data_IF_244944078684
#
_entry.id   IF_244944078684
#
_cell.length_a   1.000
_cell.length_b   1.000
_cell.length_c   1.000
_cell.angle_alpha   90.00
_cell.angle_beta   90.00
_cell.angle_gamma   90.00
#
_symmetry.space_group_name_H-M   'P 1'
#
loop_
_entity.id
_entity.type
_entity.pdbx_description
1 polymer ?
#
# COMPACT_ATOMS: atom_id res chain seq x y z
N UNK A 1 12.01 -4.36 -2.45
CA UNK A 1 12.69 -3.60 -3.21
C UNK A 1 14.16 -3.91 -3.82
N UNK A 2 14.62 -4.69 -5.01
CA UNK A 2 16.07 -5.28 -4.64
C UNK A 2 16.81 -4.54 -5.32
N UNK A 3 16.48 -3.53 -5.88
CA UNK A 3 17.78 -2.79 -6.62
C UNK A 3 16.92 -0.89 -6.73
N UNK A 4 17.78 -0.32 -6.68
CA UNK A 4 17.28 1.17 -7.14
C UNK A 4 15.55 1.19 -7.94
N UNK A 5 14.61 2.12 -8.16
CA UNK A 5 13.36 2.40 -7.87
C UNK A 5 13.71 2.84 -9.34
N UNK A 6 14.81 3.30 -10.11
CA UNK A 6 15.13 4.13 -11.25
C UNK A 6 15.29 2.50 -12.59
N UNK A 7 15.94 1.77 -11.51
CA UNK A 7 16.30 0.61 -12.50
C UNK A 7 15.40 -0.51 -12.82
N UNK A 8 14.26 -0.57 -13.52
CA UNK A 8 13.19 -1.12 -13.46
C UNK A 8 13.64 -2.63 -14.29
N UNK A 9 14.77 -1.76 -15.55
CA UNK A 9 15.30 -3.59 -16.01
C UNK A 9 16.09 -4.19 -15.46
N UNK A 10 17.19 -3.86 -14.49
CA UNK A 10 17.65 -4.39 -13.50
C UNK A 10 16.97 -4.98 -12.14
N UNK A 11 15.73 -4.49 -12.44
CA UNK A 11 15.06 -5.05 -11.27
C UNK A 11 14.22 -6.71 -12.03
N UNK A 12 14.15 -6.33 -13.41
CA UNK A 12 13.35 -7.12 -14.37
C UNK A 12 14.47 -8.34 -14.48
N UNK A 13 15.79 -8.01 -15.02
CA UNK A 13 16.96 -8.93 -14.80
C UNK A 13 16.80 -9.97 -13.17
N UNK A 14 17.14 -9.37 -12.28
CA UNK A 14 16.77 -9.96 -10.92
C UNK A 14 15.74 -10.72 -10.74
N UNK A 15 14.45 -10.45 -10.83
CA UNK A 15 13.07 -11.41 -11.50
C UNK A 15 13.84 -12.73 -12.11
N UNK A 16 14.24 -12.61 -13.45
CA UNK A 16 14.61 -13.43 -14.16
C UNK A 16 15.76 -14.22 -13.87
N UNK A 17 16.09 -14.18 -12.62
CA UNK A 17 17.44 -15.05 -11.85
C UNK A 17 17.05 -15.85 -10.96
N UNK A 18 15.68 -15.70 -10.51
CA UNK A 18 15.60 -16.34 -9.05
C UNK A 18 14.30 -16.95 -9.03
N UNK A 19 13.71 -17.49 -8.23
CA UNK A 19 12.41 -17.94 -8.52
C UNK A 19 11.44 -17.14 -7.12
N UNK A 20 12.77 -16.40 -6.67
CA UNK A 20 11.65 -15.68 -5.45
C UNK A 20 10.57 -14.54 -5.83
N UNK A 21 9.53 -14.32 -5.59
CA UNK A 21 8.58 -13.39 -6.06
C UNK A 21 9.35 -11.56 -5.79
N UNK A 22 9.71 -10.96 -7.04
CA UNK A 22 9.79 -9.43 -6.66
C UNK A 22 8.65 -8.73 -6.85
N UNK A 23 8.77 -8.06 -5.32
CA UNK A 23 7.87 -7.07 -5.00
C UNK A 23 8.68 -5.45 -4.90
N UNK A 24 7.92 -4.57 -5.69
CA UNK A 24 7.89 -3.21 -6.04
C UNK A 24 6.94 -2.16 -5.78
N UNK A 25 7.09 -1.08 -5.34
CA UNK A 25 6.40 0.22 -6.17
C UNK A 25 5.96 0.81 -4.95
N UNK A 26 6.59 1.35 -3.84
CA UNK A 26 5.95 1.84 -2.79
C UNK A 26 7.18 3.75 -3.47
N UNK A 27 7.60 3.54 -3.90
CA UNK A 27 8.70 4.75 -4.63
C UNK A 27 7.75 4.95 -5.84
N UNK A 28 6.62 4.15 -6.34
CA UNK A 28 6.29 4.98 -7.98
C UNK A 28 4.94 5.18 -8.10
N UNK A 29 5.47 6.55 -8.81
CA UNK A 29 4.43 7.26 -8.99
C UNK A 29 3.12 6.91 -10.11
N UNK A 30 1.41 6.74 -9.75
CA UNK A 30 0.73 7.08 -10.90
C UNK A 30 0.25 5.24 -11.19
N UNK A 31 -0.10 5.10 -11.78
CA UNK A 31 -0.68 4.05 -12.75
C UNK A 31 0.64 3.63 -13.97
N UNK A 32 1.13 4.87 -14.59
CA UNK A 32 2.07 4.96 -15.54
C UNK A 32 3.38 4.18 -15.27
N UNK A 33 3.92 4.31 -13.97
CA UNK A 33 4.87 3.59 -13.74
C UNK A 33 4.72 2.47 -12.97
N UNK A 34 3.32 1.58 -12.60
CA UNK A 34 3.14 0.53 -12.28
C UNK A 34 2.99 -0.32 -13.69
N UNK A 35 2.27 0.54 -15.05
CA UNK A 35 2.00 -0.03 -16.26
C UNK A 35 3.98 -0.50 -16.80
N UNK A 36 5.00 0.21 -16.52
CA UNK A 36 6.23 0.08 -17.02
C UNK A 36 6.51 -1.57 -16.31
N UNK A 37 6.64 -1.09 -14.68
CA UNK A 37 6.57 -2.16 -14.22
C UNK A 37 6.33 -3.79 -14.81
N UNK A 38 4.93 -3.68 -15.23
CA UNK A 38 4.06 -4.85 -15.46
C UNK A 38 4.79 -5.28 -16.68
N UNK A 39 4.81 -4.55 -18.05
CA UNK A 39 5.62 -4.57 -19.24
C UNK A 39 6.33 -4.96 -19.54
N UNK A 40 7.80 -4.54 -18.52
CA UNK A 40 8.85 -4.87 -18.26
C UNK A 40 9.14 -6.78 -18.02
N UNK A 41 7.72 -6.99 -17.07
CA UNK A 41 8.40 -8.35 -16.02
C UNK A 41 9.38 -7.65 -14.97
N UNK A 42 8.89 -6.59 -14.43
CA UNK A 42 9.74 -6.28 -13.61
C UNK A 42 9.44 -7.03 -11.97
N UNK A 43 7.86 -6.99 -11.96
CA UNK A 43 7.54 -7.30 -10.35
C UNK A 43 6.69 -8.73 -10.81
N UNK A 44 6.44 -9.24 -9.28
CA UNK A 44 5.26 -10.64 -9.35
C UNK A 44 3.88 -9.35 -8.44
N UNK A 45 4.61 -8.85 -7.55
CA UNK A 45 3.90 -8.36 -6.25
C UNK A 45 3.82 -6.67 -7.01
N UNK A 46 2.84 -5.78 -6.86
CA UNK A 46 2.61 -4.56 -6.79
C UNK A 46 2.45 -3.91 -5.58
N UNK A 47 3.24 -2.88 -4.60
CA UNK A 47 2.96 -2.11 -3.84
C UNK A 47 2.52 -0.86 -3.87
N UNK A 48 1.67 -0.47 -4.24
CA UNK A 48 1.40 1.23 -4.28
C UNK A 48 0.99 1.88 -3.02
N UNK A 49 2.21 2.87 -2.33
CA UNK A 49 1.57 3.34 -1.51
C UNK A 49 0.56 4.42 -1.84
N UNK A 50 -0.36 5.05 -1.23
CA UNK A 50 -1.07 5.30 -2.05
C UNK A 50 -1.62 6.95 -1.72
N UNK A 51 -0.36 7.44 -0.31
CA UNK A 51 -0.41 8.44 0.07
C UNK A 51 0.86 9.19 -1.13
N UNK A 52 1.65 8.06 -2.04
CA UNK A 52 2.26 8.50 -2.91
C UNK A 52 1.99 8.31 -4.18
N UNK A 53 1.00 7.07 -4.93
CA UNK A 53 0.75 6.61 -6.46
C UNK A 53 -0.04 7.71 -6.88
N UNK A 54 -0.63 8.41 -6.16
CA UNK A 54 -2.02 9.22 -6.27
C UNK A 54 -3.25 8.90 -5.69
N UNK A 55 -3.18 8.62 -4.76
CA UNK A 55 -4.57 8.44 -3.69
C UNK A 55 -5.71 6.76 -4.20
N UNK A 56 -6.38 6.57 -3.79
CA UNK A 56 -7.22 5.38 -3.71
C UNK A 56 -7.75 5.66 -5.50
N UNK A 57 -8.01 6.46 -6.03
CA UNK A 57 -8.75 6.25 -7.59
C UNK A 57 -7.78 5.41 -8.00
N UNK A 58 -6.13 6.27 -8.01
CA UNK A 58 -4.86 5.59 -8.81
C UNK A 58 -4.61 4.21 -7.81
N UNK A 59 -4.60 3.83 -7.09
CA UNK A 59 -4.43 2.60 -6.53
C UNK A 59 -5.54 1.26 -6.47
N UNK A 60 -6.83 2.07 -7.27
CA UNK A 60 -7.88 1.04 -8.14
C UNK A 60 -7.54 0.58 -9.94
N UNK A 61 -7.00 1.77 -10.07
CA UNK A 61 -6.50 1.60 -11.40
C UNK A 61 -5.02 0.85 -11.62
N UNK A 62 -4.44 0.68 -11.01
CA UNK A 62 -3.37 -0.20 -10.66
C UNK A 62 -3.14 -1.64 -9.94
N UNK A 63 -4.41 -1.63 -9.59
CA UNK A 63 -5.45 -2.89 -9.20
C UNK A 63 -5.77 -3.41 -9.96
N UNK A 64 -6.56 -2.57 -11.39
CA UNK A 64 -6.43 -3.11 -12.95
C UNK A 64 -5.27 -3.52 -13.51
N UNK A 65 -4.42 -3.08 -13.20
CA UNK A 65 -3.30 -3.56 -14.24
C UNK A 65 -2.66 -5.10 -13.30
N UNK A 66 -2.76 -4.79 -12.46
CA UNK A 66 -1.95 -5.82 -11.74
C UNK A 66 -3.07 -7.42 -11.90
N UNK A 67 -4.55 -7.24 -11.78
CA UNK A 67 -4.99 -8.28 -12.14
C UNK A 67 -5.02 -8.59 -13.81
N UNK A 68 -5.30 -7.52 -14.59
CA UNK A 68 -5.08 -7.55 -16.13
C UNK A 68 -3.78 -8.38 -16.81
N UNK A 69 -2.88 -7.91 -16.20
CA UNK A 69 -1.16 -8.84 -16.08
C UNK A 69 -1.21 -10.21 -14.90
N UNK A 70 -2.10 -10.93 -13.94
CA UNK A 70 -2.18 -12.07 -13.43
C UNK A 70 -1.12 -11.53 -12.60
N UNK A 71 -0.69 -10.78 -12.09
CA UNK A 71 -0.09 -10.38 -10.85
C UNK A 71 -0.41 -9.94 -9.55
N UNK A 72 -0.09 -9.70 -8.31
CA UNK A 72 -0.67 -9.26 -6.81
C UNK A 72 -0.54 -8.05 -6.66
N UNK A 73 -1.32 -7.78 -5.83
CA UNK A 73 -1.07 -6.48 -5.30
C UNK A 73 -1.07 -6.41 -3.73
N UNK A 74 -0.15 -5.88 -3.15
CA UNK A 74 -0.29 -5.74 -2.03
C UNK A 74 0.19 -4.09 -1.32
N UNK A 75 -0.47 -3.38 -0.74
CA UNK A 75 -0.14 -2.00 -1.05
C UNK A 75 1.15 -1.44 0.23
N UNK A 76 1.65 -0.79 -0.06
CA UNK A 76 2.88 -0.34 0.96
C UNK A 76 1.80 0.86 2.40
N UNK A 77 1.94 0.16 3.46
CA UNK A 77 1.25 1.13 4.46
C UNK A 77 2.09 1.11 5.69
N UNK A 78 3.28 1.59 5.13
CA UNK A 78 4.22 2.17 6.58
C UNK A 78 3.61 4.08 6.25
N UNK A 79 2.72 4.04 7.32
CA UNK A 79 2.14 4.85 7.10
C UNK A 79 0.83 5.41 8.15
N UNK A 80 0.57 6.30 8.40
CA UNK A 80 -0.81 6.87 9.89
C UNK A 80 -2.22 6.55 9.34
N UNK A 81 -3.21 6.57 10.21
CA UNK A 81 -4.35 5.47 9.87
C UNK A 81 -5.01 6.09 9.06
N UNK A 82 -4.87 7.14 8.47
CA UNK A 82 -5.75 7.59 6.97
C UNK A 82 -5.44 6.72 5.94
N UNK A 83 -4.13 6.82 5.65
CA UNK A 83 -3.11 5.65 4.53
C UNK A 83 -3.29 4.32 4.62
N UNK A 84 -3.21 4.39 6.25
CA UNK A 84 -3.64 2.50 6.71
C UNK A 84 -4.70 2.10 5.93
N UNK A 85 -5.61 2.94 6.70
CA UNK A 85 -7.29 2.60 6.06
C UNK A 85 -7.47 2.75 4.61
N UNK A 86 -7.16 3.39 3.69
CA UNK A 86 -7.45 3.40 2.13
C UNK A 86 -6.42 2.58 1.80
N UNK A 87 -5.35 2.06 2.24
CA UNK A 87 -5.01 1.25 1.62
C UNK A 87 -5.85 -0.54 1.85
N UNK A 88 -6.14 -0.17 2.73
CA UNK A 88 -6.68 -1.65 3.71
C UNK A 88 -8.12 -1.54 2.87
N UNK A 89 -8.95 -0.47 2.65
CA UNK A 89 -9.99 -0.85 1.91
C UNK A 89 -9.68 -0.93 0.12
N UNK A 90 -8.47 -0.55 -0.38
CA UNK A 90 -8.26 -1.08 -1.84
C UNK A 90 -7.82 -2.68 -1.72
N UNK A 91 -6.89 -3.18 -1.03
CA UNK A 91 -6.54 -4.32 -0.36
C UNK A 91 -7.48 -5.68 -0.84
N UNK A 92 -8.33 -4.73 0.43
CA UNK A 92 -9.83 -5.79 0.48
C UNK A 92 -11.04 -5.56 -0.52
N UNK A 93 -11.07 -4.48 -1.65
CA UNK A 93 -11.86 -4.29 -3.07
C UNK A 93 -10.48 -4.88 -3.93
N UNK A 94 -10.07 -5.10 -4.08
CA UNK A 94 -9.08 -5.45 -5.09
C UNK A 94 -8.97 -6.59 -5.55
N UNK A 95 -9.19 -7.53 -6.63
CA UNK A 95 -9.06 -8.79 -6.97
C UNK A 95 -7.81 -9.25 -6.98
N UNK A 96 -6.31 -8.50 -7.39
CA UNK A 96 -5.54 -8.65 -6.95
C UNK A 96 -4.84 -8.71 -5.80
N UNK A 97 -5.67 -7.74 -4.41
CA UNK A 97 -5.60 -8.42 -3.54
C UNK A 97 -5.11 -9.21 -2.86
N UNK A 98 -3.73 -9.02 -1.64
CA UNK A 98 -3.74 -10.83 -1.18
C UNK A 98 -3.11 -10.68 0.21
N UNK A 99 -2.28 -9.30 0.52
CA UNK A 99 -2.21 -9.29 2.20
C UNK A 99 -1.89 -8.16 2.39
N UNK A 100 -1.51 -7.64 3.60
CA UNK A 100 -1.60 -5.90 4.10
C UNK A 100 -0.31 -5.84 4.75
N UNK A 101 0.31 -4.75 4.57
CA UNK A 101 1.63 -4.76 5.67
C UNK A 101 1.07 -4.13 7.17
N UNK A 102 1.33 -4.86 7.47
CA UNK A 102 1.01 -4.08 9.33
C UNK A 102 1.88 -3.42 9.97
N UNK A 103 2.61 -2.31 10.50
CA UNK A 103 3.89 -2.07 10.90
C UNK A 103 3.21 -2.21 12.90
N UNK A 104 4.28 -3.41 12.89
CA UNK A 104 4.29 -3.83 14.70
C UNK A 104 4.94 -2.96 15.42
N UNK A 105 5.88 -1.88 15.12
CA UNK A 105 6.34 -0.78 15.85
C UNK A 105 5.82 0.06 16.70
N UNK A 106 6.30 1.61 17.08
CA UNK A 106 6.03 2.22 17.83
C UNK A 106 4.77 3.45 17.11
N UNK A 107 4.02 3.13 16.34
CA UNK A 107 3.10 3.64 15.15
C UNK A 107 2.52 4.98 15.79
N UNK A 108 2.38 5.61 16.78
CA UNK A 108 1.61 6.61 17.35
C UNK A 108 0.25 7.06 16.18
N UNK A 109 0.86 7.43 14.95
CA UNK A 109 0.20 8.02 13.53
C UNK A 109 -1.25 6.99 13.38
N UNK A 110 -0.88 5.28 13.24
CA UNK A 110 -1.57 4.95 13.27
C UNK A 110 -2.48 4.08 14.27
N UNK A 111 -2.15 4.46 15.60
CA UNK A 111 -2.84 3.86 16.49
C UNK A 111 -3.81 5.17 17.53
N UNK A 112 -3.08 5.96 18.12
CA UNK A 112 -3.71 7.15 18.77
C UNK A 112 -3.95 7.90 17.89
N UNK A 113 -3.93 8.42 16.65
CA UNK A 113 -4.33 9.59 15.74
C UNK A 113 -6.40 9.20 15.65
N UNK A 114 -6.55 7.93 15.85
CA UNK A 114 -8.02 7.98 15.54
C UNK A 114 -8.45 6.46 16.69
N UNK A 115 -9.78 7.09 16.90
CA UNK A 115 -9.99 6.35 18.25
C UNK A 115 -10.80 4.55 18.08
N UNK A 116 -10.78 4.09 16.94
CA UNK A 116 -10.94 2.90 16.06
C UNK A 116 -9.30 2.52 16.44
N UNK A 117 -8.98 0.97 16.79
CA UNK A 117 -8.34 -0.01 16.63
C UNK A 117 -7.66 -1.09 15.78
N UNK A 118 -6.77 -0.72 15.23
CA UNK A 118 -6.60 -1.63 14.11
C UNK A 118 -6.23 -3.15 14.41
N UNK A 119 -6.65 -4.19 14.97
CA UNK A 119 -6.52 -5.08 15.41
C UNK A 119 -6.04 -6.17 14.64
N UNK A 120 -4.33 -7.06 15.06
CA UNK A 120 -4.30 -8.21 14.07
C UNK A 120 -4.64 -8.99 14.89
N UNK A 121 -5.54 -10.39 14.26
CA UNK A 121 -6.39 -11.44 15.53
C UNK A 121 -5.68 -12.47 14.57
N UNK A 122 -4.74 -13.41 14.52
CA UNK A 122 -4.85 -15.29 14.04
C UNK A 122 -3.75 -14.46 12.74
N UNK A 123 -3.33 -13.09 12.70
CA UNK A 123 -2.52 -13.11 11.07
C UNK A 123 -3.46 -12.15 10.10
N UNK A 124 -4.88 -11.83 10.32
CA UNK A 124 -5.79 -11.50 9.91
C UNK A 124 -6.18 -9.93 10.82
N UNK A 125 -6.46 -9.05 9.61
CA UNK A 125 -7.32 -7.68 10.05
C UNK A 125 -8.62 -7.28 9.41
N UNK A 126 -9.71 -7.11 10.31
CA UNK A 126 -10.85 -7.02 9.69
C UNK A 126 -10.53 -5.71 8.98
N UNK A 127 -11.76 -5.55 7.95
CA UNK A 127 -11.56 -3.83 7.46
C UNK A 127 -13.01 -3.07 7.89
N UNK A 128 -12.87 -1.82 8.38
CA UNK A 128 -13.87 -1.21 8.66
C UNK A 128 -15.11 -1.41 7.63
N UNK A 129 -16.08 -1.26 8.34
CA UNK A 129 -17.42 -1.37 7.56
C UNK A 129 -18.28 0.03 7.38
N UNK A 130 -17.58 0.80 8.23
CA UNK A 130 -18.00 2.42 8.96
C UNK A 130 -18.04 3.04 7.39
N UNK A 131 -18.70 4.18 7.20
CA UNK A 131 -18.80 4.67 6.01
C UNK A 131 -17.51 5.91 5.69
N UNK A 132 -17.23 5.87 4.80
CA UNK A 132 -15.88 6.37 4.27
C UNK A 132 -14.53 5.68 4.31
N UNK A 133 -13.46 6.13 5.12
CA UNK A 133 -11.81 5.29 5.85
C UNK A 133 -12.29 4.23 6.69
N UNK A 134 -13.39 4.80 7.60
CA UNK A 134 -14.13 4.03 8.26
C UNK A 134 -13.47 4.05 9.97
N UNK A 135 -13.12 5.37 9.76
CA UNK A 135 -12.11 6.09 11.27
C UNK A 135 -12.93 7.09 11.05
N UNK A 136 -12.48 7.82 12.63
CA UNK A 136 -12.98 9.10 13.61
C UNK A 136 -11.57 9.47 13.94
N UNK A 137 -10.91 10.60 13.94
CA UNK A 137 -9.37 11.31 14.05
C UNK A 137 -9.72 11.80 15.40
N UNK A 138 -9.03 11.76 16.51
CA UNK A 138 -8.66 12.40 17.47
C UNK A 138 -8.20 13.94 17.50
N UNK A 139 -9.40 14.79 17.84
CA UNK A 139 -8.78 16.67 17.43
C UNK A 139 -7.93 16.42 18.37
N UNK A 140 -8.07 16.01 19.62
CA UNK A 140 -7.01 16.32 20.97
C UNK A 140 -5.76 15.65 20.79
N UNK A 141 -5.00 14.66 20.06
CA UNK A 141 -4.03 13.97 19.98
C UNK A 141 -3.80 14.93 18.32
N UNK A 142 -4.15 15.66 17.24
CA UNK A 142 -3.92 16.49 16.15
C UNK A 142 -3.36 17.70 16.71
N UNK A 143 -3.79 18.48 17.64
CA UNK A 143 -3.80 19.40 18.41
C UNK A 143 -2.53 19.48 19.00
N UNK A 144 -2.24 18.64 20.14
CA UNK A 144 -0.91 18.08 20.55
C UNK A 144 0.05 18.12 19.50
N UNK A 145 0.44 17.66 18.39
CA UNK A 145 1.15 17.42 17.83
C UNK A 145 1.38 18.20 16.74
N UNK A 146 0.20 19.33 16.69
CA UNK A 146 0.40 20.71 14.92
C UNK A 146 1.97 20.74 15.31
N UNK A 147 2.67 20.84 13.88
CA UNK A 147 4.05 21.31 14.02
C UNK A 147 3.87 22.74 12.82
N UNK A 148 4.74 23.38 13.88
CA UNK A 148 4.59 24.81 12.90
C UNK A 148 4.84 24.65 11.44
N UNK A 149 4.26 25.72 10.76
CA UNK A 149 4.11 26.05 9.47
C UNK A 149 5.49 26.64 9.04
#
# INVERSE_FOLDING_TARGET
EPVTADDKRGQAEVRALTDIPIASGESEFTRHDFRDLAVLGAVDIMQPDLAICGGITEAMRISALASAHNLKLAPHLWAGAPAFAAGLQVAAASPAGFIVEYSLGANPLLHDLVEEDFLVRDGMIEVPERPGLGITVREDFLKKHTVAA
#
